data_IF_179917459221
#
_entry.id   IF_179917459221
#
_cell.length_a   1.000
_cell.length_b   1.000
_cell.length_c   1.000
_cell.angle_alpha   90.00
_cell.angle_beta   90.00
_cell.angle_gamma   90.00
#
_symmetry.space_group_name_H-M   'P 1'
#
loop_
_entity.id
_entity.type
_entity.pdbx_description
1 polymer ?
#
# COMPACT_ATOMS: atom_id res chain seq x y z
N UNK A 1 6.21 23.29 2.43
CA UNK A 1 6.93 21.76 2.06
C UNK A 1 7.68 21.76 0.23
N UNK A 2 7.12 22.72 -0.65
CA UNK A 2 7.65 22.51 -2.41
C UNK A 2 8.91 22.98 -2.46
N UNK A 3 9.08 24.39 -1.03
CA UNK A 3 10.16 24.69 -1.17
C UNK A 3 11.00 23.92 -0.29
N UNK A 4 11.31 22.54 0.39
CA UNK A 4 11.83 22.06 1.02
C UNK A 4 12.09 20.69 0.20
N UNK A 5 11.14 20.07 -0.79
CA UNK A 5 11.48 18.66 -1.47
C UNK A 5 11.11 18.86 -2.81
N UNK A 6 11.06 20.15 -3.59
CA UNK A 6 10.95 20.09 -4.93
C UNK A 6 9.39 20.17 -5.82
N UNK A 7 9.64 20.88 -6.72
CA UNK A 7 8.49 20.05 -7.79
C UNK A 7 8.56 19.09 -8.41
N UNK A 8 7.01 18.76 -8.81
CA UNK A 8 6.90 17.90 -9.97
C UNK A 8 6.78 15.77 -8.80
N UNK A 9 6.52 16.23 -7.64
CA UNK A 9 6.20 14.92 -7.22
C UNK A 9 4.98 14.27 -7.26
N UNK A 10 3.85 14.83 -7.72
CA UNK A 10 2.43 14.00 -7.22
C UNK A 10 2.14 14.49 -6.12
N UNK A 11 2.77 14.06 -5.13
CA UNK A 11 2.88 13.71 -3.69
C UNK A 11 2.06 14.87 -2.98
N UNK A 12 1.53 16.18 -3.61
CA UNK A 12 0.68 17.27 -3.31
C UNK A 12 -0.37 16.90 -3.30
N UNK A 13 -1.35 16.66 -2.06
CA UNK A 13 -2.39 17.01 -2.35
C UNK A 13 -3.61 18.38 -1.89
N UNK A 14 -3.82 19.17 -3.02
CA UNK A 14 -3.89 20.18 -3.18
C UNK A 14 -5.79 20.03 -2.66
N UNK A 15 -6.00 21.49 -1.76
CA UNK A 15 -7.37 21.27 -1.53
C UNK A 15 -7.37 22.00 0.41
N UNK A 16 -8.57 22.51 0.67
CA UNK A 16 -9.32 22.68 2.20
C UNK A 16 -9.25 21.21 2.87
N UNK A 17 -8.15 20.94 3.64
CA UNK A 17 -8.52 19.99 4.80
C UNK A 17 -9.62 19.50 5.12
N UNK A 18 -10.81 20.41 5.08
CA UNK A 18 -12.25 20.07 5.61
C UNK A 18 -12.92 19.03 4.38
N UNK A 19 -11.85 18.90 3.42
CA UNK A 19 -12.58 17.99 2.09
C UNK A 19 -12.48 16.80 2.50
N UNK A 20 -11.25 16.70 3.13
CA UNK A 20 -10.41 14.88 2.98
C UNK A 20 -10.98 14.01 4.15
N UNK A 21 -12.29 14.34 4.78
CA UNK A 21 -13.09 12.80 5.18
C UNK A 21 -12.89 11.78 5.36
N UNK A 22 -13.51 11.75 3.98
CA UNK A 22 -13.22 9.95 3.67
C UNK A 22 -11.43 9.65 3.60
N UNK A 23 -10.80 10.27 2.84
CA UNK A 23 -9.89 9.50 2.80
C UNK A 23 -8.77 9.56 4.10
N UNK A 24 -9.46 10.32 5.15
CA UNK A 24 -8.90 10.39 6.62
C UNK A 24 -9.63 8.80 7.20
N UNK A 25 -11.13 8.72 6.84
CA UNK A 25 -11.90 7.54 7.63
C UNK A 25 -11.25 6.34 7.07
N UNK A 26 -10.79 5.99 5.60
CA UNK A 26 -9.84 5.04 4.78
C UNK A 26 -9.06 5.13 5.89
N UNK A 27 -8.11 5.94 5.94
CA UNK A 27 -6.48 5.83 6.19
C UNK A 27 -6.97 4.92 8.16
N UNK A 28 -7.61 5.67 8.59
CA UNK A 28 -8.00 5.13 10.01
C UNK A 28 -8.45 3.79 10.06
N UNK A 29 -9.40 3.13 8.51
CA UNK A 29 -9.82 2.03 8.82
C UNK A 29 -8.58 1.27 8.37
N UNK A 30 -7.82 1.28 7.07
CA UNK A 30 -6.45 0.68 7.04
C UNK A 30 -5.84 0.36 8.48
N UNK A 31 -5.69 1.76 8.70
CA UNK A 31 -4.48 1.14 10.27
C UNK A 31 -5.19 0.83 11.02
N UNK A 32 -6.41 0.54 11.39
CA UNK A 32 -6.87 -0.66 12.21
C UNK A 32 -6.81 -1.83 11.90
N UNK A 33 -7.77 -1.80 10.39
CA UNK A 33 -7.45 -3.23 10.18
C UNK A 33 -6.01 -4.37 9.56
N UNK A 34 -5.49 -3.32 9.10
CA UNK A 34 -4.04 -3.81 8.57
C UNK A 34 -2.77 -3.78 9.26
N UNK A 35 -2.75 -2.15 9.20
CA UNK A 35 -0.68 -1.69 10.29
C UNK A 35 -0.99 -2.31 11.27
N UNK A 36 -2.35 -1.53 12.55
CA UNK A 36 -2.17 -1.87 13.73
C UNK A 36 -1.73 -3.28 14.19
N UNK A 37 -2.61 -4.36 13.47
CA UNK A 37 -2.13 -5.75 13.58
C UNK A 37 -0.73 -6.28 13.05
N UNK A 38 -0.30 -5.93 12.03
CA UNK A 38 1.48 -6.04 11.97
C UNK A 38 2.29 -5.28 12.78
N UNK A 39 1.97 -4.08 13.36
CA UNK A 39 3.23 -3.04 14.33
C UNK A 39 2.87 -3.76 15.73
N UNK A 40 1.23 -4.43 15.90
CA UNK A 40 1.62 -5.38 17.44
C UNK A 40 2.22 -6.55 17.42
N UNK A 41 1.98 -7.25 16.28
CA UNK A 41 3.02 -8.63 16.46
C UNK A 41 5.40 -7.81 15.99
N UNK A 42 4.96 -6.95 15.67
CA UNK A 42 6.15 -6.70 15.54
C UNK A 42 7.10 -5.97 16.60
N UNK A 43 6.44 -5.76 17.62
CA UNK A 43 6.35 -5.39 18.84
C UNK A 43 6.76 -6.46 19.99
N UNK A 44 5.66 -7.14 19.82
CA UNK A 44 5.93 -8.49 20.57
C UNK A 44 7.22 -9.29 20.12
N UNK A 45 7.58 -9.22 18.53
CA UNK A 45 8.76 -10.18 18.58
C UNK A 45 10.04 -8.91 18.47
N UNK A 46 9.98 -7.70 18.89
CA UNK A 46 11.35 -7.17 19.37
C UNK A 46 11.11 -7.47 20.92
N UNK A 47 10.26 -7.15 21.76
CA UNK A 47 10.82 -7.93 23.17
C UNK A 47 10.16 -9.30 23.67
N UNK A 48 10.01 -9.98 23.07
CA UNK A 48 9.98 -11.49 23.66
C UNK A 48 10.40 -11.99 22.49
N UNK A 49 10.96 -11.94 21.14
CA UNK A 49 11.70 -12.95 20.12
C UNK A 49 13.26 -12.18 19.28
N UNK A 50 13.53 -11.71 19.82
CA UNK A 50 14.90 -10.61 19.84
C UNK A 50 14.90 -9.95 18.25
N UNK A 51 13.64 -9.64 17.53
CA UNK A 51 13.95 -8.15 16.56
C UNK A 51 14.78 -7.11 17.21
N UNK A 52 15.31 -6.78 16.41
CA UNK A 52 16.52 -5.64 16.28
C UNK A 52 15.98 -4.74 14.85
N UNK A 53 15.15 -3.34 15.34
CA UNK A 53 14.88 -2.70 13.73
C UNK A 53 15.97 -2.08 13.80
N UNK A 54 16.70 -1.95 14.11
CA UNK A 54 18.17 -1.52 13.45
C UNK A 54 19.04 -1.91 13.00
N UNK A 55 18.87 -3.56 13.10
CA UNK A 55 19.78 -4.53 12.67
C UNK A 55 19.01 -4.61 11.53
N UNK A 56 19.93 -4.33 9.77
CA UNK A 56 19.18 -4.30 8.40
C UNK A 56 19.24 -5.66 8.11
N UNK A 57 20.01 -6.81 8.64
CA UNK A 57 20.06 -8.39 8.34
C UNK A 57 18.32 -8.77 8.73
N UNK A 58 17.77 -8.18 10.06
CA UNK A 58 16.45 -8.29 10.63
C UNK A 58 15.56 -7.49 9.25
N UNK A 59 15.67 -6.33 9.13
CA UNK A 59 14.73 -5.53 8.29
C UNK A 59 14.83 -6.86 7.05
N UNK A 60 15.72 -7.36 6.52
CA UNK A 60 15.57 -8.00 5.31
C UNK A 60 15.24 -9.39 5.57
N UNK A 61 15.47 -9.87 7.16
CA UNK A 61 14.33 -11.75 6.92
C UNK A 61 13.12 -11.31 7.11
N UNK A 62 12.67 -9.97 8.07
CA UNK A 62 11.13 -9.29 8.01
C UNK A 62 10.30 -9.12 6.70
N UNK A 63 11.10 -8.57 5.63
CA UNK A 63 10.60 -8.69 4.17
C UNK A 63 10.78 -9.89 3.61
N UNK A 64 11.91 -10.62 3.61
CA UNK A 64 11.55 -12.28 3.15
C UNK A 64 10.40 -13.14 3.48
N UNK A 65 10.08 -12.87 5.05
CA UNK A 65 9.07 -13.30 5.55
C UNK A 65 7.62 -12.80 5.38
N UNK A 66 7.10 -12.06 5.48
CA UNK A 66 6.54 -11.43 5.96
C UNK A 66 5.56 -10.26 5.00
N UNK A 67 6.69 -10.00 3.82
CA UNK A 67 6.03 -8.80 3.24
C UNK A 67 5.50 -9.71 1.75
N UNK A 68 5.07 -10.56 1.61
CA UNK A 68 4.15 -11.00 0.48
C UNK A 68 2.62 -11.17 1.57
N UNK A 69 2.49 -11.90 2.40
CA UNK A 69 1.37 -11.58 3.20
C UNK A 69 0.93 -10.23 3.67
N UNK A 70 1.78 -9.08 3.69
CA UNK A 70 1.52 -7.79 4.22
C UNK A 70 0.43 -7.26 3.25
N UNK A 71 1.28 -7.28 2.02
CA UNK A 71 0.70 -7.22 0.68
C UNK A 71 -0.41 -7.66 0.05
N UNK A 72 -0.68 -9.12 0.72
CA UNK A 72 -2.07 -9.74 0.58
C UNK A 72 -2.98 -9.36 2.05
N UNK A 73 -3.01 -9.04 3.10
CA UNK A 73 -3.76 -8.46 3.62
C UNK A 73 -4.05 -7.13 3.23
N UNK A 74 -3.15 -6.20 2.50
CA UNK A 74 -3.59 -4.98 1.96
C UNK A 74 -4.43 -4.68 0.98
N UNK A 75 -3.63 -5.80 0.18
CA UNK A 75 -5.28 -5.90 -0.99
C UNK A 75 -6.55 -6.40 -0.98
N UNK A 76 -6.55 -7.34 0.08
CA UNK A 76 -7.74 -7.74 0.64
C UNK A 76 -8.63 -6.35 1.40
N UNK A 77 -7.55 -5.50 2.02
CA UNK A 77 -8.25 -4.85 2.45
C UNK A 77 -9.06 -3.46 1.64
N UNK A 78 -7.83 -3.43 0.49
CA UNK A 78 -8.13 -2.60 -1.06
C UNK A 78 -9.55 -2.88 -1.60
N UNK A 79 -9.25 -4.42 -1.63
CA UNK A 79 -11.12 -4.97 -2.18
C UNK A 79 -11.85 -4.72 -1.34
N UNK A 80 -12.12 -5.28 -0.18
CA UNK A 80 -12.83 -4.61 1.10
C UNK A 80 -13.81 -3.28 1.03
N UNK A 81 -12.58 -2.95 0.74
CA UNK A 81 -12.99 -0.89 1.09
C UNK A 81 -13.81 -0.50 -0.14
N UNK A 82 -12.86 -1.27 -1.88
CA UNK A 82 -13.60 -0.56 -2.66
C UNK A 82 -15.14 -1.39 -3.23
N UNK A 83 -15.77 -2.32 -2.41
CA UNK A 83 -16.89 -3.02 -2.57
C UNK A 83 -17.67 -2.55 -1.31
N UNK A 84 -17.25 -2.40 -0.39
CA UNK A 84 -18.26 -1.51 0.82
C UNK A 84 -19.56 -0.48 0.35
N UNK A 85 -20.54 -0.38 1.04
CA UNK A 85 -21.78 0.20 0.79
C UNK A 85 -21.35 1.74 1.23
N UNK A 86 -21.10 3.13 1.00
CA UNK A 86 -21.42 4.00 1.41
C UNK A 86 -22.60 4.79 1.58
N UNK A 87 -23.20 5.33 2.58
CA UNK A 87 -24.39 6.26 2.74
C UNK A 87 -23.80 7.77 2.28
N UNK A 88 -24.75 8.02 1.09
CA UNK A 88 -23.91 9.07 0.93
C UNK A 88 -25.52 10.33 0.72
N UNK A 89 -25.00 10.99 2.24
CA UNK A 89 -25.87 12.07 2.78
C UNK A 89 -26.74 13.26 1.61
N UNK A 90 -26.26 13.27 0.33
CA UNK A 90 -25.70 14.58 -0.24
C UNK A 90 -27.61 14.07 -1.16
N UNK A 91 -28.03 12.68 -1.48
CA UNK A 91 -28.65 12.28 -2.50
C UNK A 91 -29.65 11.37 -2.01
N UNK A 92 -31.26 11.58 -2.51
CA UNK A 92 -31.87 10.27 -2.01
C UNK A 92 -32.05 9.42 -2.90
N UNK A 93 -30.42 8.97 -3.30
CA UNK A 93 -29.76 8.22 -3.82
C UNK A 93 -29.61 6.44 -2.90
N UNK A 94 -29.75 5.65 -3.22
CA UNK A 94 -29.29 3.99 -2.86
C UNK A 94 -27.92 4.18 -2.79
N UNK A 95 -27.80 3.25 -1.91
CA UNK A 95 -26.30 3.24 -1.27
C UNK A 95 -25.10 2.56 -2.49
N UNK A 96 -23.95 3.36 -2.71
CA UNK A 96 -23.04 2.83 -3.58
C UNK A 96 -21.96 2.65 -3.14
N UNK A 97 -21.14 1.48 -3.94
CA UNK A 97 -19.43 1.15 -3.39
C UNK A 97 -19.06 2.37 -4.12
N UNK A 98 -17.61 2.47 -3.48
CA UNK A 98 -16.22 3.14 -4.08
C UNK A 98 -16.09 3.13 -5.41
N UNK A 99 -16.33 1.87 -5.76
CA UNK A 99 -16.27 1.12 -7.34
C UNK A 99 -17.09 1.70 -8.31
N UNK A 100 -18.50 1.89 -7.82
CA UNK A 100 -19.13 2.37 -8.37
C UNK A 100 -18.48 3.81 -8.91
N UNK A 101 -18.85 4.70 -7.47
CA UNK A 101 -18.68 6.02 -8.08
C UNK A 101 -17.47 6.31 -8.81
N UNK A 102 -16.50 5.41 -8.73
CA UNK A 102 -15.20 5.60 -9.20
C UNK A 102 -15.67 5.33 -11.02
N UNK A 103 -16.31 4.50 -11.60
CA UNK A 103 -16.26 3.63 -12.90
C UNK A 103 -17.37 5.12 -13.17
N UNK A 104 -18.52 5.68 -12.51
CA UNK A 104 -19.30 6.39 -12.99
C UNK A 104 -18.60 8.00 -13.56
N UNK A 105 -17.88 7.83 -12.19
CA UNK A 105 -16.71 8.99 -12.35
C UNK A 105 -15.90 9.24 -13.73
N UNK A 106 -15.21 8.21 -13.84
CA UNK A 106 -14.73 8.19 -15.10
C UNK A 106 -15.12 7.70 -16.48
N UNK A 107 -16.28 7.95 -16.48
CA UNK A 107 -17.91 7.82 -17.66
C UNK A 107 -17.96 9.57 -17.98
N UNK A 108 -17.93 10.04 -17.20
CA UNK A 108 -18.40 11.25 -16.77
C UNK A 108 -17.76 12.75 -17.35
N UNK A 109 -16.22 12.25 -16.36
CA UNK A 109 -15.27 13.38 -16.27
C UNK A 109 -13.96 12.87 -16.78
N UNK A 110 -14.26 11.80 -17.66
CA UNK A 110 -13.04 10.76 -18.63
C UNK A 110 -12.52 10.36 -17.25
N UNK A 111 -11.67 8.85 -17.75
CA UNK A 111 -10.37 8.49 -17.37
C UNK A 111 -9.38 9.15 -16.66
N UNK A 112 -9.32 9.43 -15.03
CA UNK A 112 -8.34 10.22 -14.62
C UNK A 112 -7.19 10.18 -13.65
N UNK A 113 -6.35 10.15 -13.55
CA UNK A 113 -4.95 9.27 -12.97
C UNK A 113 -4.95 8.40 -13.76
N UNK A 114 -5.53 7.73 -14.45
CA UNK A 114 -4.97 5.75 -15.13
C UNK A 114 -4.02 6.04 -16.21
N UNK A 115 -3.25 5.69 -16.00
CA UNK A 115 -2.27 5.64 -17.69
C UNK A 115 -2.83 4.29 -18.46
N UNK A 116 -3.57 4.93 -19.40
CA UNK A 116 -3.72 4.04 -20.25
C UNK A 116 -2.72 4.23 -21.44
N UNK A 117 -1.63 3.53 -20.68
CA UNK A 117 0.37 3.85 -21.53
C UNK A 117 -0.43 3.55 -23.07
N UNK A 118 0.29 4.99 -23.78
CA UNK A 118 0.19 5.30 -25.66
C UNK A 118 -0.25 4.17 -26.48
N UNK A 119 -1.46 3.39 -26.29
CA UNK A 119 -2.13 2.50 -27.55
C UNK A 119 -3.28 2.58 -27.87
N UNK A 120 -3.82 3.76 -27.31
CA UNK A 120 -5.22 4.45 -28.41
C UNK A 120 -5.39 5.29 -27.91
N UNK A 121 -4.52 6.34 -28.89
CA UNK A 121 -4.57 7.84 -29.24
C UNK A 121 -5.50 8.22 -30.14
N UNK A 122 -6.89 8.18 -30.24
CA UNK A 122 -7.39 8.73 -30.96
C UNK A 122 -7.04 10.35 -31.20
N UNK A 123 -6.30 10.54 -31.65
CA UNK A 123 -6.14 12.26 -32.28
C UNK A 123 -7.95 12.88 -32.07
N UNK A 124 -8.23 13.42 -30.78
CA UNK A 124 -9.58 14.07 -31.51
C UNK A 124 -9.48 14.90 -30.49
N UNK A 125 -10.03 15.90 -30.64
CA UNK A 125 -9.99 17.74 -29.96
C UNK A 125 -11.10 17.13 -28.69
N UNK A 126 -10.69 17.63 -27.59
CA UNK A 126 -11.13 18.01 -26.78
C UNK A 126 -12.40 19.16 -26.77
N UNK A 127 -13.93 18.46 -26.24
CA UNK A 127 -14.76 19.53 -26.50
C UNK A 127 -14.51 20.68 -25.32
N UNK A 128 -14.82 21.22 -26.16
CA UNK A 128 -14.35 23.17 -24.87
C UNK A 128 -16.21 23.18 -24.13
N UNK A 129 -16.03 23.35 -22.77
CA UNK A 129 -16.83 23.42 -22.07
C UNK A 129 -17.48 24.99 -22.00
N UNK A 130 -19.09 24.53 -22.00
CA UNK A 130 -19.98 25.99 -21.81
C UNK A 130 -19.40 26.91 -20.59
N UNK A 131 -20.00 28.00 -21.16
CA UNK A 131 -19.37 29.73 -19.88
C UNK A 131 -20.72 29.09 -19.18
N UNK A 132 -20.37 29.02 -18.07
CA UNK A 132 -20.92 29.35 -16.88
C UNK A 132 -20.41 28.68 -15.32
N UNK A 133 -19.50 29.96 -14.70
CA UNK A 133 -19.44 30.50 -13.45
C UNK A 133 -18.56 29.26 -12.97
N UNK A 134 -17.08 28.61 -13.41
CA UNK A 134 -16.20 28.07 -12.35
C UNK A 134 -14.77 28.42 -12.09
N UNK A 135 -14.32 28.21 -11.26
CA UNK A 135 -12.74 28.08 -10.87
C UNK A 135 -12.08 28.05 -12.10
N UNK A 136 -10.65 28.39 -11.83
CA UNK A 136 -9.76 28.08 -12.91
C UNK A 136 -10.03 26.37 -13.26
N UNK A 137 -10.14 25.48 -14.30
CA UNK A 137 -9.88 24.09 -14.54
C UNK A 137 -9.17 23.60 -13.68
N UNK A 138 -9.08 22.80 -12.33
CA UNK A 138 -8.28 21.88 -12.12
C UNK A 138 -7.61 21.15 -12.64
N UNK A 139 -6.30 21.78 -13.27
CA UNK A 139 -5.55 20.66 -14.25
C UNK A 139 -5.11 19.44 -12.96
N UNK A 140 -5.29 18.27 -13.31
CA UNK A 140 -4.83 17.19 -12.20
C UNK A 140 -3.52 16.85 -13.35
N UNK A 141 -2.64 16.39 -12.51
CA UNK A 141 -0.72 15.89 -12.50
C UNK A 141 -0.75 14.86 -13.24
N UNK A 142 -0.04 15.34 -14.02
CA UNK A 142 -0.13 14.25 -15.33
C UNK A 142 0.38 12.99 -15.28
N UNK A 143 0.76 12.33 -13.99
CA UNK A 143 1.26 11.22 -13.87
C UNK A 143 0.47 10.78 -11.95
N UNK A 144 0.44 9.68 -12.15
CA UNK A 144 0.10 9.65 -10.52
C UNK A 144 1.64 9.59 -9.48
N UNK A 145 1.26 9.62 -8.40
CA UNK A 145 2.31 9.97 -7.57
C UNK A 145 3.17 8.23 -7.36
N UNK A 146 4.48 8.24 -7.89
CA UNK A 146 5.50 7.15 -7.58
C UNK A 146 5.81 6.98 -6.47
N UNK A 147 6.35 6.03 -5.75
CA UNK A 147 7.16 6.09 -4.60
C UNK A 147 8.18 5.13 -4.58
N UNK A 148 9.71 5.62 -5.03
CA UNK A 148 10.59 4.26 -5.38
C UNK A 148 10.83 3.49 -3.94
N UNK A 149 10.60 2.38 -3.77
CA UNK A 149 10.91 1.35 -2.56
C UNK A 149 12.11 0.83 -3.40
N UNK A 150 12.84 0.97 -3.11
CA UNK A 150 14.06 0.39 -3.15
C UNK A 150 14.20 -0.95 -2.00
N UNK A 151 14.40 -2.50 -2.85
CA UNK A 151 14.00 -3.66 -1.61
C UNK A 151 15.89 -4.02 -0.66
N UNK A 152 15.40 -3.86 0.51
CA UNK A 152 16.49 -4.07 1.38
C UNK A 152 17.63 -5.25 0.38
N UNK A 153 19.18 -5.02 0.28
CA UNK A 153 19.94 -5.61 0.10
C UNK A 153 20.14 -6.44 1.00
N UNK A 154 20.06 -7.67 0.29
CA UNK A 154 20.16 -9.38 0.51
C UNK A 154 21.94 -9.36 0.97
N UNK A 155 21.91 -9.83 2.60
CA UNK A 155 23.37 -10.05 2.86
C UNK A 155 23.51 -11.49 2.77
N UNK A 156 22.84 -12.23 2.13
CA UNK A 156 23.50 -13.74 2.14
C UNK A 156 23.35 -14.14 0.99
N UNK A 157 23.86 -15.05 0.66
CA UNK A 157 24.54 -16.03 -0.96
C UNK A 157 23.41 -16.78 -0.94
N UNK A 158 23.42 -16.88 -3.03
CA UNK A 158 21.96 -17.85 -2.79
C UNK A 158 22.09 -18.95 -2.48
N UNK A 159 22.87 -19.48 -1.98
CA UNK A 159 22.77 -21.12 -1.21
C UNK A 159 22.41 -21.20 0.21
N UNK A 160 22.95 -20.18 0.79
CA UNK A 160 22.20 -19.58 2.16
C UNK A 160 20.55 -19.45 1.82
N UNK A 161 20.40 -18.47 1.11
CA UNK A 161 18.65 -18.36 0.89
C UNK A 161 17.95 -19.62 0.71
N UNK A 162 19.23 -20.68 -0.18
CA UNK A 162 17.98 -21.74 -0.88
C UNK A 162 17.88 -22.67 0.48
N UNK A 163 19.00 -23.00 1.32
CA UNK A 163 18.60 -23.47 2.97
C UNK A 163 17.65 -22.76 3.53
N UNK A 164 17.60 -21.73 3.58
CA UNK A 164 16.37 -21.21 4.57
C UNK A 164 15.52 -21.30 3.84
N UNK A 165 15.14 -20.84 2.62
CA UNK A 165 13.71 -21.46 2.06
C UNK A 165 13.27 -23.10 2.48
N UNK A 166 14.19 -23.97 2.19
CA UNK A 166 14.33 -26.02 1.83
C UNK A 166 13.75 -25.53 3.67
N UNK A 167 14.29 -25.05 4.74
CA UNK A 167 14.28 -25.46 6.07
C UNK A 167 12.73 -24.46 6.51
N UNK A 168 12.63 -23.24 6.14
CA UNK A 168 11.26 -22.63 6.40
C UNK A 168 9.76 -23.68 5.53
N UNK A 169 9.81 -24.88 4.63
CA UNK A 169 9.24 -24.84 3.83
C UNK A 169 8.35 -26.26 4.87
N UNK A 170 7.23 -26.36 4.77
CA UNK A 170 6.40 -27.11 5.40
C UNK A 170 5.74 -26.44 6.87
N UNK A 171 6.93 -25.72 7.78
CA UNK A 171 6.88 -24.96 8.73
C UNK A 171 6.00 -23.86 9.15
N UNK A 172 5.20 -23.89 10.38
CA UNK A 172 4.12 -23.02 10.83
C UNK A 172 3.45 -21.82 9.44
N UNK A 173 2.50 -22.95 8.64
CA UNK A 173 2.09 -22.56 7.69
C UNK A 173 0.81 -21.33 7.84
N UNK A 174 0.52 -21.60 9.02
CA UNK A 174 -1.02 -20.75 9.31
C UNK A 174 -0.97 -19.17 9.56
N UNK A 175 -1.67 -18.44 9.00
CA UNK A 175 -1.63 -17.03 8.56
C UNK A 175 -1.94 -16.41 10.41
N UNK A 176 -1.91 -16.89 11.42
CA UNK A 176 -1.99 -16.54 12.64
C UNK A 176 -0.54 -16.19 13.68
N UNK A 177 -0.84 -15.17 14.49
CA UNK A 177 0.48 -14.63 14.83
C UNK A 177 1.57 -15.48 15.78
N UNK A 178 0.87 -16.83 16.15
CA UNK A 178 1.92 -17.46 16.83
C UNK A 178 2.85 -18.27 15.62
N UNK A 179 2.27 -18.53 14.51
CA UNK A 179 3.10 -19.31 13.52
C UNK A 179 3.64 -18.07 13.10
N UNK A 180 3.58 -16.89 12.67
CA UNK A 180 4.34 -16.00 12.29
C UNK A 180 5.81 -15.94 13.18
N UNK A 181 5.67 -15.78 14.63
CA UNK A 181 6.55 -15.42 15.11
C UNK A 181 7.26 -16.73 15.41
N UNK A 182 6.97 -18.05 15.11
CA UNK A 182 7.42 -19.26 15.12
C UNK A 182 8.36 -18.86 13.80
N UNK A 183 8.05 -18.50 12.50
CA UNK A 183 8.70 -18.55 11.80
C UNK A 183 9.78 -17.84 11.37
N UNK A 184 9.74 -16.36 12.14
CA UNK A 184 10.72 -15.34 12.38
C UNK A 184 11.65 -15.99 13.58
N UNK A 185 11.37 -16.90 14.89
CA UNK A 185 12.79 -17.40 15.54
C UNK A 185 13.30 -18.67 14.64
N UNK A 186 12.30 -19.39 14.03
CA UNK A 186 13.27 -20.19 13.37
C UNK A 186 14.20 -19.61 12.01
N UNK A 187 13.95 -18.59 11.19
CA UNK A 187 14.66 -17.71 10.34
C UNK A 187 15.64 -17.32 10.85
N UNK A 188 15.42 -16.53 12.07
CA UNK A 188 16.43 -15.94 12.69
C UNK A 188 17.42 -16.76 13.04
N UNK A 189 17.10 -17.81 13.64
CA UNK A 189 18.63 -18.94 14.12
C UNK A 189 18.95 -19.74 13.23
N UNK A 190 18.61 -19.71 12.06
CA UNK A 190 19.79 -20.40 10.95
C UNK A 190 20.48 -19.29 10.29
N UNK A 191 19.92 -18.00 10.50
CA UNK A 191 20.54 -16.56 9.84
C UNK A 191 21.92 -16.40 10.52
N UNK A 192 21.44 -16.22 12.00
CA UNK A 192 22.57 -16.29 12.79
C UNK A 192 24.00 -17.16 13.33
N UNK A 193 23.39 -18.42 12.71
CA UNK A 193 24.33 -19.68 12.27
C UNK A 193 25.36 -19.65 11.01
N UNK A 194 24.43 -18.54 9.97
CA UNK A 194 25.29 -18.20 8.83
C UNK A 194 26.27 -16.99 9.24
N UNK A 195 26.18 -16.20 10.39
CA UNK A 195 27.01 -15.34 10.71
C UNK A 195 28.45 -15.39 11.56
N UNK A 196 28.17 -16.79 11.96
CA UNK A 196 29.06 -17.75 12.92
C UNK A 196 30.38 -18.60 12.01
N UNK A 197 29.67 -18.84 11.35
CA UNK A 197 30.51 -19.44 9.91
C UNK A 197 31.78 -18.24 9.20
#
# INVERSE_FOLDING_TARGET
MVNVRGPGRGSYIWGKSVHNTRIERLWVDFNTDVTQRWAQLFYQMEDQDGLDPLNATHIWILHFLFLDELNDDAVSFQNQWNHHTMSLTRSRQVDQKPIDLFIWGCWEHGARGIDIGSRLGPTGEQPQPSTFDASPPDNPPSRMPHVDCSPPSCPYATHQIRFLIDRLRGQYEYPDAHHRRARWRLARQICDNFLTQ
#
